data_IF_460093990475
#
_entry.id   IF_460093990475
#
_cell.length_a   1.000
_cell.length_b   1.000
_cell.length_c   1.000
_cell.angle_alpha   90.00
_cell.angle_beta   90.00
_cell.angle_gamma   90.00
#
_symmetry.space_group_name_H-M   'P 1'
#
loop_
_entity.id
_entity.type
_entity.pdbx_description
1 polymer ?
#
# COMPACT_ATOMS: atom_id res chain seq x y z
N UNK A 1 -16.30 -5.52 2.58
CA UNK A 1 -16.57 -5.01 1.18
C UNK A 1 -17.03 -6.76 1.08
N UNK A 2 -18.14 -6.90 0.03
CA UNK A 2 -18.70 -8.30 0.25
C UNK A 2 -19.07 -8.49 -1.49
N UNK A 3 -18.84 -9.46 -1.72
CA UNK A 3 -19.30 -10.11 -3.26
C UNK A 3 -20.78 -9.71 -3.50
N UNK A 4 -21.25 -9.67 -4.58
CA UNK A 4 -23.05 -9.58 -5.29
C UNK A 4 -23.36 -11.53 -5.42
N UNK A 5 -22.28 -12.30 -5.43
CA UNK A 5 -22.81 -13.61 -6.27
C UNK A 5 -22.33 -14.26 -4.18
N UNK A 6 -23.46 -15.39 -4.51
CA UNK A 6 -23.35 -16.12 -2.85
C UNK A 6 -22.30 -16.72 -2.87
N UNK A 7 -21.76 -17.30 -1.74
CA UNK A 7 -20.14 -17.77 -1.97
C UNK A 7 -18.90 -16.77 -2.39
N UNK A 8 -19.53 -15.98 -2.77
CA UNK A 8 -18.13 -14.82 -3.66
C UNK A 8 -17.67 -14.23 -2.23
N UNK A 9 -15.88 -13.36 -2.16
CA UNK A 9 -15.40 -12.70 -1.24
C UNK A 9 -15.62 -11.97 -0.41
N UNK A 10 -15.58 -11.73 0.47
CA UNK A 10 -15.89 -10.58 1.72
C UNK A 10 -14.40 -10.35 2.26
N UNK A 11 -14.43 -9.08 3.01
CA UNK A 11 -13.31 -8.67 3.73
C UNK A 11 -13.28 -7.26 4.05
N UNK A 12 -12.30 -6.58 5.10
CA UNK A 12 -12.48 -5.47 5.54
C UNK A 12 -11.54 -4.68 4.59
N UNK A 13 -11.92 -3.69 4.34
CA UNK A 13 -10.57 -3.03 3.46
C UNK A 13 -10.62 -1.39 4.78
N UNK A 14 -9.40 -1.20 4.81
CA UNK A 14 -8.99 0.07 5.22
C UNK A 14 -8.09 1.10 4.10
N UNK A 15 -8.68 2.53 4.02
CA UNK A 15 -7.95 3.31 2.85
C UNK A 15 -7.00 4.61 4.14
N UNK A 16 -5.97 4.36 4.06
CA UNK A 16 -4.90 5.41 4.56
C UNK A 16 -4.76 6.23 3.82
N UNK A 17 -4.21 7.34 4.41
CA UNK A 17 -3.04 8.41 3.40
C UNK A 17 -2.09 9.23 4.62
N UNK A 18 -0.83 8.95 5.10
CA UNK A 18 -0.30 9.16 6.12
C UNK A 18 0.58 10.59 5.46
N UNK A 19 1.42 10.57 7.08
CA UNK A 19 2.05 12.03 6.72
C UNK A 19 2.75 11.97 5.89
N UNK A 20 2.80 13.15 4.72
CA UNK A 20 3.48 13.68 3.79
C UNK A 20 5.19 14.06 4.07
N UNK A 21 6.10 14.03 3.66
CA UNK A 21 7.34 14.95 3.31
C UNK A 21 8.51 13.37 4.16
N UNK A 22 9.83 14.39 3.87
CA UNK A 22 10.67 14.15 4.75
C UNK A 22 11.74 14.39 6.26
N UNK A 23 10.93 15.74 6.40
CA UNK A 23 10.96 16.08 8.02
C UNK A 23 10.81 15.13 9.32
N UNK A 24 12.04 15.16 9.95
CA UNK A 24 11.77 13.87 11.42
C UNK A 24 10.79 13.96 11.99
N UNK A 25 9.93 15.13 11.61
CA UNK A 25 8.53 14.71 12.42
C UNK A 25 7.88 14.21 11.83
N UNK A 26 7.24 14.21 10.19
CA UNK A 26 6.52 13.78 9.53
C UNK A 26 7.08 12.12 9.37
N UNK A 27 8.21 11.98 9.43
CA UNK A 27 8.33 10.78 9.37
C UNK A 27 8.27 10.14 10.77
N UNK A 28 7.79 10.49 11.94
CA UNK A 28 7.72 10.19 13.48
C UNK A 28 6.31 10.13 13.07
N UNK A 29 5.79 11.09 12.65
CA UNK A 29 4.36 10.63 12.76
C UNK A 29 3.61 9.35 11.57
N UNK A 30 4.50 9.26 10.95
CA UNK A 30 4.34 7.93 10.26
C UNK A 30 4.68 7.00 10.88
N UNK A 31 5.78 6.82 11.40
CA UNK A 31 6.48 5.69 12.22
C UNK A 31 4.96 5.26 13.27
N UNK A 32 4.56 6.38 14.10
CA UNK A 32 3.65 6.21 14.94
C UNK A 32 2.50 5.65 14.59
N UNK A 33 2.17 5.97 13.39
CA UNK A 33 0.79 5.40 12.66
C UNK A 33 1.09 4.32 12.15
N UNK A 34 2.31 4.01 12.11
CA UNK A 34 2.16 2.04 11.77
C UNK A 34 2.50 1.20 12.71
N UNK A 35 2.93 1.95 14.24
CA UNK A 35 2.77 1.57 15.11
C UNK A 35 1.01 1.17 15.84
N UNK A 36 0.38 2.26 15.46
CA UNK A 36 -1.23 2.22 15.74
C UNK A 36 -1.83 0.56 14.93
N UNK A 37 -1.17 0.77 14.01
CA UNK A 37 -1.87 -0.49 13.21
C UNK A 37 -2.35 -1.80 13.79
N UNK A 38 -1.38 -2.07 14.83
CA UNK A 38 -1.92 -3.06 15.82
C UNK A 38 -2.66 -3.09 16.31
N UNK A 39 -2.86 -1.74 17.21
CA UNK A 39 -4.27 -1.41 17.69
C UNK A 39 -5.27 -1.41 16.99
N UNK A 40 -5.53 -1.23 15.68
CA UNK A 40 -6.53 -1.10 14.77
C UNK A 40 -6.57 -2.69 14.42
N UNK A 41 -5.76 -3.51 14.14
CA UNK A 41 -6.47 -4.82 13.37
C UNK A 41 -6.46 -5.91 15.05
N UNK A 42 -5.83 -5.78 16.47
CA UNK A 42 -6.52 -6.71 17.41
C UNK A 42 -8.14 -6.16 17.34
N UNK A 43 -8.56 -4.98 17.40
CA UNK A 43 -9.50 -4.55 17.47
C UNK A 43 -10.62 -5.20 16.71
N UNK A 44 -10.44 -4.87 15.31
CA UNK A 44 -10.77 -4.93 14.01
C UNK A 44 -11.00 -7.14 14.03
N UNK A 45 -10.31 -7.42 14.77
CA UNK A 45 -10.14 -8.84 14.36
C UNK A 45 -10.77 -9.63 15.76
N UNK A 46 -11.28 -8.93 16.59
CA UNK A 46 -12.18 -9.22 17.58
C UNK A 46 -13.42 -8.71 17.43
N UNK A 47 -13.88 -7.83 16.59
CA UNK A 47 -15.63 -7.22 15.94
C UNK A 47 -15.88 -8.06 14.68
N UNK A 48 -14.71 -7.89 13.76
CA UNK A 48 -15.32 -8.33 12.26
C UNK A 48 -15.91 -10.00 12.08
N UNK A 49 -15.25 -10.67 13.23
CA UNK A 49 -15.06 -12.53 12.88
C UNK A 49 -14.54 -13.11 11.87
N UNK A 50 -14.81 -12.19 10.88
CA UNK A 50 -13.49 -11.57 9.18
C UNK A 50 -12.45 -12.19 9.25
N UNK A 51 -11.56 -12.85 9.08
CA UNK A 51 -10.17 -12.45 8.78
C UNK A 51 -9.49 -11.71 8.18
N UNK A 52 -10.30 -11.57 6.78
CA UNK A 52 -9.91 -10.86 5.83
C UNK A 52 -10.17 -9.73 5.98
N UNK A 53 -8.57 -9.22 6.03
CA UNK A 53 -8.36 -7.37 6.12
C UNK A 53 -7.14 -6.89 5.00
N UNK A 54 -7.87 -6.02 4.67
CA UNK A 54 -6.83 -5.32 3.76
C UNK A 54 -7.18 -3.79 3.78
N UNK A 55 -5.48 -3.75 4.09
CA UNK A 55 -4.96 -2.39 4.15
C UNK A 55 -4.48 -1.64 3.03
N UNK A 56 -4.93 -0.66 2.47
CA UNK A 56 -3.75 0.16 1.12
C UNK A 56 -4.09 1.51 1.21
N UNK A 57 -3.61 2.13 0.68
CA UNK A 57 -3.38 3.84 0.56
C UNK A 57 -2.04 4.51 0.09
N UNK A 58 -1.83 5.73 0.38
CA UNK A 58 -0.56 6.39 -0.06
C UNK A 58 0.04 6.24 1.58
N UNK A 59 0.75 5.90 1.96
CA UNK A 59 1.63 5.36 3.46
C UNK A 59 2.52 6.30 3.09
N UNK A 60 2.96 7.20 1.92
CA UNK A 60 3.96 8.41 1.97
C UNK A 60 5.63 7.91 2.67
N UNK A 61 5.78 6.42 2.14
CA UNK A 61 7.13 5.65 2.53
C UNK A 61 8.47 6.72 2.02
N UNK A 62 8.49 7.78 1.90
CA UNK A 62 9.54 8.57 1.67
C UNK A 62 10.96 8.72 2.23
N UNK A 63 10.97 7.65 3.19
CA UNK A 63 12.21 7.78 4.02
C UNK A 63 12.49 9.02 4.90
N UNK A 64 13.68 9.52 5.07
CA UNK A 64 13.76 10.79 6.55
C UNK A 64 15.15 11.34 5.87
N UNK A 65 15.23 12.64 5.89
CA UNK A 65 16.41 13.56 5.30
C UNK A 65 17.61 13.16 6.54
N UNK A 66 18.50 12.25 6.00
CA UNK A 66 19.99 11.94 6.99
C UNK A 66 19.79 10.96 8.19
N UNK A 67 18.42 10.68 7.88
CA UNK A 67 17.78 9.34 8.28
C UNK A 67 17.89 7.75 8.16
N UNK A 68 17.02 8.11 6.76
CA UNK A 68 16.60 6.53 6.35
C UNK A 68 16.07 7.14 4.85
N UNK A 69 16.31 6.22 3.74
CA UNK A 69 15.67 6.02 2.46
C UNK A 69 14.06 5.18 2.55
N UNK A 70 13.51 6.09 1.46
CA UNK A 70 12.20 5.40 1.40
C UNK A 70 11.76 3.99 1.25
N UNK A 71 13.45 3.29 0.66
CA UNK A 71 13.03 1.97 0.21
C UNK A 71 13.12 1.04 1.70
N UNK A 72 14.08 1.58 2.33
CA UNK A 72 14.42 1.00 3.50
C UNK A 72 12.79 1.30 4.76
N UNK A 73 12.43 2.65 4.51
CA UNK A 73 11.17 2.82 5.47
C UNK A 73 9.85 1.73 4.99
N UNK A 74 9.89 1.25 3.77
CA UNK A 74 8.78 0.41 3.28
C UNK A 74 9.49 -1.33 3.51
N UNK A 75 10.72 -1.51 3.91
CA UNK A 75 11.24 -2.91 4.12
C UNK A 75 10.70 -3.07 5.78
N UNK A 76 11.21 -1.73 6.92
CA UNK A 76 10.39 -1.48 8.09
C UNK A 76 9.35 -1.25 8.01
N UNK A 77 8.13 -0.88 7.22
CA UNK A 77 6.91 -1.30 7.53
C UNK A 77 6.53 -2.64 7.58
N UNK A 78 6.61 -3.32 6.28
CA UNK A 78 7.00 -4.74 5.83
C UNK A 78 7.54 -5.73 7.61
N UNK A 79 7.84 -5.35 8.66
CA UNK A 79 8.35 -5.62 9.56
C UNK A 79 7.43 -5.51 10.77
N UNK A 80 7.26 -4.06 10.93
CA UNK A 80 5.78 -4.26 11.81
C UNK A 80 4.60 -4.75 11.18
N UNK A 81 4.26 -4.80 9.89
CA UNK A 81 3.02 -5.42 9.84
C UNK A 81 3.47 -7.20 10.29
N UNK A 82 4.48 -7.77 9.62
CA UNK A 82 4.51 -9.08 10.11
C UNK A 82 4.67 -9.44 11.43
N UNK A 83 5.16 -8.53 12.05
CA UNK A 83 5.21 -8.85 13.85
C UNK A 83 3.47 -9.04 14.46
N UNK A 84 2.61 -8.02 13.78
CA UNK A 84 1.21 -8.10 14.33
C UNK A 84 0.80 -9.08 14.43
N UNK A 85 -0.56 -9.37 15.33
CA UNK A 85 -1.05 -10.91 15.63
C UNK A 85 -2.84 -10.02 14.70
N UNK A 86 -2.99 -11.27 13.94
CA UNK A 86 -2.73 -12.69 13.50
C UNK A 86 -1.27 -12.63 12.43
N UNK A 87 -0.96 -11.34 11.93
CA UNK A 87 0.46 -11.25 11.80
C UNK A 87 -0.02 -10.82 9.88
N UNK A 88 0.45 -9.84 9.17
CA UNK A 88 0.62 -8.97 7.93
C UNK A 88 1.42 -9.13 6.72
N UNK A 89 1.50 -8.98 5.88
CA UNK A 89 1.87 -9.39 4.00
C UNK A 89 1.96 -7.66 3.76
N UNK A 90 2.95 -7.16 3.77
CA UNK A 90 2.84 -6.09 2.44
C UNK A 90 3.36 -6.61 1.09
N UNK A 91 2.28 -6.41 0.37
CA UNK A 91 2.31 -7.01 -0.85
C UNK A 91 3.40 -6.02 -1.58
N UNK A 92 4.66 -6.44 -2.03
CA UNK A 92 5.42 -5.89 -3.04
C UNK A 92 4.27 -5.73 -4.51
N UNK A 93 4.75 -4.58 -5.04
CA UNK A 93 4.41 -4.16 -6.92
C UNK A 93 4.90 -5.13 -7.37
N UNK A 94 4.57 -5.07 -8.82
CA UNK A 94 5.13 -5.73 -9.82
C UNK A 94 6.15 -4.57 -10.35
N UNK A 95 5.91 -3.38 -9.97
CA UNK A 95 7.33 -2.23 -10.47
C UNK A 95 7.17 -1.57 -9.22
N UNK A 96 7.88 -0.98 -8.92
CA UNK A 96 8.35 -0.20 -7.26
C UNK A 96 8.72 1.17 -7.94
N UNK A 97 7.60 1.60 -8.55
CA UNK A 97 6.58 2.97 -8.86
C UNK A 97 5.27 3.05 -8.65
N UNK A 98 4.94 4.07 -7.62
CA UNK A 98 3.64 4.11 -7.69
C UNK A 98 3.25 5.32 -7.64
N UNK A 99 4.46 6.56 -7.48
CA UNK A 99 4.00 8.10 -8.18
C UNK A 99 5.35 8.20 -8.95
N UNK A 100 4.90 9.25 -9.42
CA UNK A 100 5.89 10.29 -9.79
C UNK A 100 6.17 11.80 -9.18
N UNK A 101 7.36 12.20 -8.62
CA UNK A 101 7.17 13.90 -8.01
C UNK A 101 8.82 14.23 -8.64
N UNK A 102 7.81 15.32 -9.58
CA UNK A 102 9.11 16.51 -10.37
C UNK A 102 9.45 15.21 -12.07
N UNK A 103 8.43 14.28 -12.15
CA UNK A 103 9.41 13.00 -13.06
C UNK A 103 10.35 11.77 -12.92
N UNK A 104 10.48 11.93 -11.39
CA UNK A 104 11.08 10.77 -10.42
C UNK A 104 10.23 9.84 -10.02
N UNK A 105 10.58 8.62 -10.28
CA UNK A 105 9.49 8.03 -9.68
C UNK A 105 9.93 7.39 -8.37
N UNK A 106 8.61 7.09 -7.17
CA UNK A 106 8.69 6.74 -6.04
C UNK A 106 8.07 5.43 -5.53
N UNK A 107 7.99 5.27 -4.54
CA UNK A 107 6.94 3.83 -4.21
C UNK A 107 6.51 4.49 -2.91
N UNK A 108 5.04 5.28 -2.93
CA UNK A 108 4.59 5.56 -1.76
C UNK A 108 2.97 5.04 -1.35
N UNK A 109 2.26 4.17 -2.44
CA UNK A 109 1.22 3.38 -2.53
C UNK A 109 1.25 2.58 -1.95
N UNK A 110 0.86 1.56 -0.45
CA UNK A 110 1.26 0.12 -0.40
C UNK A 110 -0.08 -0.66 0.25
N UNK A 111 -0.01 -1.87 -0.35
CA UNK A 111 -0.64 -2.75 0.08
C UNK A 111 -0.56 -3.55 1.21
N UNK A 112 -0.95 -3.66 2.33
CA UNK A 112 -1.02 -4.56 3.83
C UNK A 112 -1.67 -5.37 3.61
N UNK A 113 -1.79 -7.06 3.49
CA UNK A 113 -3.02 -8.14 3.54
C UNK A 113 -2.53 -8.86 4.87
N UNK A 114 -3.55 -9.25 5.71
CA UNK A 114 -3.55 -10.47 6.46
C UNK A 114 -3.05 -11.23 5.83
N UNK A 115 -2.46 -11.90 6.78
CA UNK A 115 -1.49 -13.19 6.12
C UNK A 115 -1.89 -14.74 5.69
N UNK A 116 -3.36 -14.76 6.48
CA UNK A 116 -3.97 -15.84 6.67
C UNK A 116 -4.99 -15.43 5.12
N UNK A 117 -5.25 -14.55 4.52
CA UNK A 117 -6.23 -14.41 3.59
C UNK A 117 -5.92 -15.06 2.23
N UNK A 118 -6.87 -16.05 1.76
CA UNK A 118 -6.54 -17.38 0.98
C UNK A 118 -7.44 -16.94 -0.34
N UNK A 119 -7.88 -15.69 -0.18
CA UNK A 119 -8.67 -15.44 -1.77
C UNK A 119 -7.78 -14.66 -2.68
N UNK A 120 -6.80 -14.15 -1.74
CA UNK A 120 -5.44 -13.25 -2.67
C UNK A 120 -4.68 -14.13 -3.78
N UNK A 121 -4.74 -14.29 -5.00
CA UNK A 121 -4.72 -15.17 -6.09
C UNK A 121 -3.14 -14.72 -6.35
N UNK A 122 -2.73 -13.54 -6.23
CA UNK A 122 -1.77 -13.19 -6.94
C UNK A 122 -0.40 -12.89 -5.70
N UNK A 123 0.52 -13.05 -5.86
CA UNK A 123 1.60 -12.86 -5.14
C UNK A 123 2.37 -11.45 -4.91
N UNK A 124 2.06 -10.40 -6.08
CA UNK A 124 2.35 -9.04 -6.84
C UNK A 124 0.83 -8.67 -6.41
N UNK A 125 1.22 -7.19 -5.79
CA UNK A 125 -0.01 -5.99 -6.82
C UNK A 125 0.43 -5.89 -7.82
N UNK A 126 -0.35 -5.48 -8.81
CA UNK A 126 -0.19 -4.73 -9.82
C UNK A 126 -0.17 -3.01 -9.99
N UNK A 127 0.60 -2.76 -10.38
CA UNK A 127 0.61 -0.76 -10.91
C UNK A 127 -0.01 -0.84 -11.94
N UNK A 128 -0.90 0.04 -12.62
CA UNK A 128 -1.22 0.62 -13.39
C UNK A 128 -1.10 1.91 -14.21
N UNK A 129 -1.39 2.53 -15.37
CA UNK A 129 -1.66 4.38 -15.29
C UNK A 129 -0.17 4.45 -16.20
N UNK A 130 0.25 5.75 -15.83
CA UNK A 130 1.52 6.11 -15.98
C UNK A 130 2.98 5.42 -15.76
N UNK A 131 2.70 4.82 -14.45
CA UNK A 131 3.74 4.07 -13.76
C UNK A 131 4.17 2.94 -14.48
N UNK A 132 3.02 2.11 -14.93
CA UNK A 132 3.22 0.90 -15.77
C UNK A 132 4.05 1.27 -17.35
N UNK A 133 3.47 2.14 -17.94
CA UNK A 133 3.08 2.03 -19.31
C UNK A 133 4.70 3.24 -19.24
N UNK A 134 5.32 3.51 -18.53
CA UNK A 134 6.57 3.85 -18.55
C UNK A 134 7.41 2.63 -17.67
N UNK A 135 7.06 1.63 -17.48
CA UNK A 135 8.04 0.81 -16.50
C UNK A 135 8.83 1.85 -15.31
N UNK A 136 8.25 2.84 -14.62
CA UNK A 136 9.31 3.73 -13.49
C UNK A 136 10.21 4.37 -14.46
N UNK A 137 10.05 4.28 -15.63
CA UNK A 137 11.16 5.30 -16.23
C UNK A 137 10.96 6.63 -16.04
N UNK A 138 11.60 7.48 -15.62
CA UNK A 138 11.72 9.23 -15.11
C UNK A 138 10.93 9.99 -17.09
N UNK A 139 10.75 10.87 -16.73
CA UNK A 139 10.38 12.09 -17.61
C UNK A 139 10.89 13.34 -17.23
N UNK A 140 11.19 14.29 -18.36
CA UNK A 140 11.22 15.72 -17.88
C UNK A 140 10.62 16.52 -17.54
N UNK A 141 10.91 17.15 -16.48
CA UNK A 141 9.65 17.92 -15.97
C UNK A 141 9.28 19.02 -16.93
N UNK A 142 9.96 19.65 -17.83
CA UNK A 142 9.47 20.56 -18.99
C UNK A 142 8.42 19.96 -20.03
N UNK A 143 8.02 18.24 -19.63
CA UNK A 143 7.32 17.89 -20.72
C UNK A 143 6.83 16.72 -20.45
N UNK A 144 5.89 16.73 -19.00
CA UNK A 144 5.38 15.67 -17.99
C UNK A 144 4.42 14.76 -19.50
N UNK A 145 3.67 13.86 -19.10
CA UNK A 145 2.74 13.06 -19.79
C UNK A 145 1.31 13.69 -19.06
N UNK A 146 0.66 13.61 -20.61
CA UNK A 146 -0.96 14.20 -20.04
C UNK A 146 -1.82 13.68 -18.90
N UNK A 147 -1.46 12.30 -18.67
CA UNK A 147 -2.09 11.62 -17.47
C UNK A 147 -1.80 12.26 -16.15
N UNK A 148 -0.03 12.66 -16.32
CA UNK A 148 0.20 13.00 -15.04
C UNK A 148 -0.27 14.51 -14.68
N UNK A 149 -0.38 15.46 -15.84
CA UNK A 149 -0.77 16.23 -15.68
C UNK A 149 -2.34 16.81 -15.47
N UNK A 150 -3.12 15.90 -15.80
CA UNK A 150 -4.75 15.75 -16.08
C UNK A 150 -5.19 14.86 -14.91
N UNK A 151 -4.46 13.88 -14.72
CA UNK A 151 -5.19 13.10 -13.56
C UNK A 151 -4.56 12.59 -12.01
N UNK A 152 -3.65 12.72 -12.11
CA UNK A 152 -2.67 12.62 -10.64
C UNK A 152 -0.95 11.90 -11.15
N UNK A 153 -0.44 12.55 -10.48
CA UNK A 153 1.24 12.02 -10.49
C UNK A 153 1.33 10.49 -9.32
N UNK A 154 0.02 10.44 -9.13
CA UNK A 154 -0.19 8.74 -8.17
C UNK A 154 -0.71 8.34 -9.14
N UNK A 155 -0.05 6.52 -9.43
CA UNK A 155 -0.70 5.36 -9.97
C UNK A 155 -1.58 4.54 -9.34
N UNK A 156 -2.44 3.79 -9.78
CA UNK A 156 -3.20 2.62 -8.94
C UNK A 156 -2.57 1.57 -8.73
N UNK A 157 -2.37 1.60 -8.11
CA UNK A 157 -1.68 -0.04 -7.50
C UNK A 157 -3.00 -1.06 -7.07
N UNK A 158 -3.11 -2.03 -7.71
CA UNK A 158 -4.10 -2.96 -7.83
C UNK A 158 -3.59 -4.63 -7.36
N UNK A 159 -4.70 -5.09 -6.15
CA UNK A 159 -4.97 -6.32 -5.49
C UNK A 159 -6.24 -6.73 -6.38
N UNK A 160 -5.87 -8.39 -6.72
CA UNK A 160 -6.52 -9.39 -7.33
C UNK A 160 -7.35 -10.01 -6.40
N UNK A 161 -8.24 -10.34 -6.30
CA UNK A 161 -8.80 -11.02 -4.95
C UNK A 161 -9.44 -12.56 -5.86
N UNK A 162 -9.18 -13.59 -5.72
CA UNK A 162 -10.39 -14.57 -6.01
C UNK A 162 -12.00 -13.71 -5.58
N UNK A 163 -12.90 -13.93 -6.41
CA UNK A 163 -14.52 -13.82 -6.12
C UNK A 163 -15.11 -15.26 -5.33
N UNK A 164 -14.30 -15.89 -4.72
CA UNK A 164 -14.58 -16.93 -3.68
C UNK A 164 -14.34 -16.87 -2.06
N UNK A 165 -15.46 -17.00 -1.60
CA UNK A 165 -15.00 -16.81 0.45
C UNK A 165 -14.11 -18.29 0.62
N UNK A 166 -13.17 -18.38 1.01
CA UNK A 166 -12.39 -19.42 1.00
C UNK A 166 -11.98 -20.02 2.93
N UNK A 167 -12.71 -19.39 3.52
CA UNK A 167 -12.19 -19.00 5.22
C UNK A 167 -13.42 -20.22 5.63
#
# INVERSE_FOLDING_TARGET
MQSLTEGGADFSLFSVHLDSGRGEKDFRTRQEAYGRLDGLFSRLFAAERDPDLVVMGDLNTMGADGIMEGPAEIEGLGKVAANEAPGFVLMPTDIPCTEYFRGQCGALDQIVVASGMAEREARLASVSGICAARNGERFPEASPPAAYEALSDHCPVVLDLADQDRD
#
